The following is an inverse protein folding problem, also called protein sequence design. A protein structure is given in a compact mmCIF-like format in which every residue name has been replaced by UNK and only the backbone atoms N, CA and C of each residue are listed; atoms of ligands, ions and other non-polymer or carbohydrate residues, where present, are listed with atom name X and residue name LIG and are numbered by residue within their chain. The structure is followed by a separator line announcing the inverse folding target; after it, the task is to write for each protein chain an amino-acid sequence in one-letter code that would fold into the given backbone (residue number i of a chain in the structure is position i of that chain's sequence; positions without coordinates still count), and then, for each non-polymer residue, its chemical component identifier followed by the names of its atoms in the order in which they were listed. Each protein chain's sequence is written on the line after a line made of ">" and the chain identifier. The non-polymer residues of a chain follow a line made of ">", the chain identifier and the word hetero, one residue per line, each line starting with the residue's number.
data_IF_590890649323
#
_entry.id   IF_590890649323
#
_cell.length_a   1.000
_cell.length_b   1.000
_cell.length_c   1.000
_cell.angle_alpha   90.00
_cell.angle_beta   90.00
_cell.angle_gamma   90.00
#
_symmetry.space_group_name_H-M   'P 1'
#
loop_
_entity.id
_entity.type
_entity.pdbx_description
1 polymer ?
#
# COMPACT_ATOMS: atom_id res chain seq x y z
N UNK A 1 21.46 3.44 17.94
CA UNK A 1 20.15 3.77 17.61
C UNK A 1 20.05 2.97 15.87
N UNK A 2 20.50 2.39 15.37
CA UNK A 2 20.29 1.67 14.24
C UNK A 2 20.49 -0.14 14.51
N UNK A 3 21.21 -0.56 15.31
CA UNK A 3 20.93 -2.13 15.61
C UNK A 3 19.56 -2.48 16.14
N UNK A 4 18.99 -1.21 16.56
CA UNK A 4 17.06 -1.72 17.57
C UNK A 4 16.33 -1.64 16.18
N UNK A 5 16.55 -0.98 15.25
CA UNK A 5 15.77 -0.21 14.30
C UNK A 5 15.43 -1.68 12.94
N UNK A 6 16.75 -2.20 12.91
CA UNK A 6 17.48 -3.07 12.00
C UNK A 6 16.03 -4.81 12.48
N UNK A 7 16.39 -4.92 13.60
CA UNK A 7 16.07 -5.87 14.58
C UNK A 7 14.23 -5.49 14.80
N UNK A 8 13.75 -4.43 14.88
CA UNK A 8 12.64 -4.33 15.04
C UNK A 8 11.98 -4.58 13.31
N UNK A 9 12.50 -3.76 12.75
CA UNK A 9 12.31 -4.20 10.96
C UNK A 9 11.69 -5.59 10.66
N UNK A 10 13.30 -6.44 10.90
CA UNK A 10 13.07 -7.78 10.43
C UNK A 10 11.68 -8.44 11.59
N UNK A 11 11.69 -8.25 12.54
CA UNK A 11 10.07 -8.50 13.70
C UNK A 11 8.83 -8.23 12.81
N UNK A 12 8.90 -6.85 12.29
CA UNK A 12 7.59 -6.50 12.06
C UNK A 12 7.18 -7.09 10.66
N UNK A 13 8.30 -6.81 9.75
CA UNK A 13 8.32 -7.80 8.28
C UNK A 13 7.34 -9.06 8.60
N UNK A 14 8.35 -9.56 9.20
CA UNK A 14 7.84 -11.49 9.51
C UNK A 14 6.78 -11.29 10.43
N UNK A 15 5.92 -10.42 10.97
CA UNK A 15 4.41 -10.32 11.73
C UNK A 15 3.68 -9.58 10.92
N UNK A 16 4.01 -8.68 10.00
CA UNK A 16 3.14 -8.25 9.55
C UNK A 16 2.80 -8.92 7.96
N UNK A 17 3.60 -10.16 7.43
CA UNK A 17 3.21 -11.10 6.76
C UNK A 17 2.22 -12.00 6.94
N UNK A 18 2.49 -12.60 8.29
CA UNK A 18 1.49 -13.33 9.19
C UNK A 18 0.04 -12.68 9.18
N UNK A 19 -0.01 -11.24 9.81
CA UNK A 19 -0.98 -10.47 9.65
C UNK A 19 -1.51 -10.33 8.42
N UNK A 20 -0.96 -10.21 7.23
CA UNK A 20 -1.66 -10.04 6.19
C UNK A 20 -2.62 -11.30 5.93
N UNK A 21 -1.80 -12.42 6.24
CA UNK A 21 -2.71 -13.64 5.71
C UNK A 21 -3.83 -14.03 6.33
N UNK A 22 -3.71 -13.77 7.93
CA UNK A 22 -4.94 -13.45 8.91
C UNK A 22 -5.87 -12.67 8.52
N UNK A 23 -5.55 -11.80 8.18
CA UNK A 23 -6.37 -10.85 8.09
C UNK A 23 -7.00 -11.12 6.77
N UNK A 24 -6.66 -11.24 5.26
CA UNK A 24 -7.03 -12.04 4.22
C UNK A 24 -7.88 -13.43 3.92
N UNK A 25 -7.47 -13.98 4.78
CA UNK A 25 -8.25 -15.62 4.84
C UNK A 25 -9.66 -14.70 6.04
N UNK A 26 -9.97 -14.24 6.43
CA UNK A 26 -11.29 -13.51 7.01
C UNK A 26 -11.83 -12.48 6.32
N UNK A 27 -11.59 -11.98 5.16
CA UNK A 27 -12.29 -11.57 4.04
C UNK A 27 -13.11 -12.61 3.43
N UNK A 28 -14.41 -12.14 3.58
CA UNK A 28 -15.67 -12.90 3.18
C UNK A 28 -15.74 -12.75 1.20
N UNK A 29 -16.03 -14.06 0.93
CA UNK A 29 -16.06 -14.23 -0.73
C UNK A 29 -16.75 -13.00 -1.74
N UNK A 30 -17.59 -12.46 -0.81
CA UNK A 30 -18.29 -11.40 -1.30
C UNK A 30 -17.92 -9.69 -1.51
N UNK A 31 -16.30 -9.80 -0.04
CA UNK A 31 -15.36 -8.52 0.22
C UNK A 31 -14.19 -8.94 -1.10
N UNK A 32 -14.04 -10.24 -1.21
CA UNK A 32 -13.01 -10.63 -2.44
C UNK A 32 -13.86 -10.41 -4.07
N UNK A 33 -14.50 -10.61 -3.75
CA UNK A 33 -15.73 -10.32 -5.55
C UNK A 33 -15.74 -8.98 -5.46
N UNK A 34 -15.97 -8.31 -4.19
CA UNK A 34 -15.95 -6.38 -4.59
C UNK A 34 -14.08 -6.13 -5.16
N UNK A 35 -13.41 -6.08 -4.04
CA UNK A 35 -11.72 -6.21 -4.18
C UNK A 35 -11.86 -6.33 -5.57
N UNK A 36 -11.73 -7.57 -5.83
CA UNK A 36 -11.76 -7.78 -8.02
C UNK A 36 -12.51 -6.93 -8.75
N UNK A 37 -13.59 -6.72 -8.24
CA UNK A 37 -14.49 -6.13 -9.31
C UNK A 37 -14.26 -4.51 -9.02
N UNK A 38 -13.87 -3.83 -8.10
CA UNK A 38 -13.16 -2.50 -7.81
C UNK A 38 -11.86 -2.39 -9.04
N UNK A 39 -10.59 -3.58 -8.86
CA UNK A 39 -9.86 -3.51 -9.59
C UNK A 39 -9.98 -4.22 -11.64
N UNK A 40 -10.74 -4.13 -11.75
CA UNK A 40 -11.20 -4.90 -12.73
C UNK A 40 -10.61 -6.32 -13.32
N UNK A 41 -10.52 -7.24 -12.40
CA UNK A 41 -9.69 -8.55 -12.42
C UNK A 41 -10.41 -9.64 -11.63
N UNK A 42 -11.97 -9.38 -11.66
CA UNK A 42 -13.44 -10.51 -11.97
C UNK A 42 -13.98 -10.63 -12.85
N UNK A 43 -13.30 -11.61 -13.43
CA UNK A 43 -13.93 -12.87 -14.82
C UNK A 43 -14.45 -14.18 -14.49
N UNK A 44 -15.31 -14.48 -15.09
CA UNK A 44 -16.30 -15.48 -15.36
C UNK A 44 -15.91 -16.28 -13.67
N UNK A 45 -16.92 -15.44 -12.85
CA UNK A 45 -17.43 -15.88 -11.32
C UNK A 45 -15.48 -15.83 -10.41
N UNK A 46 -14.37 -15.64 -10.86
CA UNK A 46 -13.65 -16.01 -10.18
C UNK A 46 -12.10 -14.53 -10.58
N UNK A 47 -11.41 -14.46 -9.19
CA UNK A 47 -10.52 -13.60 -9.53
C UNK A 47 -9.37 -13.88 -10.40
N UNK A 48 -8.80 -13.06 -11.11
CA UNK A 48 -7.97 -13.59 -12.13
C UNK A 48 -6.35 -12.26 -12.07
N UNK A 49 -5.85 -13.10 -11.13
CA UNK A 49 -4.57 -12.26 -11.44
C UNK A 49 -3.10 -13.14 -12.39
N UNK A 50 -2.25 -12.97 -12.86
CA UNK A 50 -1.64 -13.15 -13.82
C UNK A 50 -0.18 -13.36 -13.15
N UNK A 51 0.58 -12.64 -11.93
CA UNK A 51 1.50 -12.72 -11.65
C UNK A 51 1.04 -12.87 -10.29
N UNK A 52 2.75 -13.16 -9.19
CA UNK A 52 2.66 -12.99 -7.98
C UNK A 52 2.39 -11.57 -7.67
N UNK A 53 3.31 -10.06 -8.41
CA UNK A 53 3.22 -9.19 -7.88
C UNK A 53 1.34 -8.82 -7.73
N UNK A 54 0.80 -8.81 -8.84
CA UNK A 54 -0.81 -8.74 -9.03
C UNK A 54 -1.45 -9.39 -7.91
N UNK A 55 -0.92 -10.47 -6.88
CA UNK A 55 -1.60 -10.97 -5.51
C UNK A 55 -0.97 -10.22 -5.01
N UNK A 56 0.14 -9.44 -4.71
CA UNK A 56 0.33 -8.58 -3.54
C UNK A 56 -0.18 -7.55 -3.96
N UNK A 57 -0.25 -6.83 -4.92
CA UNK A 57 -0.87 -5.68 -5.18
C UNK A 57 -2.51 -5.53 -4.53
N UNK A 58 -2.84 -7.00 -4.79
CA UNK A 58 -4.52 -7.15 -4.76
C UNK A 58 -4.88 -7.63 -2.93
N UNK A 59 -3.55 -7.76 -2.26
CA UNK A 59 -4.14 -8.08 -1.22
C UNK A 59 -3.66 -7.12 -0.52
N UNK A 60 -2.76 -6.25 -0.44
CA UNK A 60 -2.69 -4.93 -0.06
C UNK A 60 -4.27 -3.46 -0.35
N UNK A 61 -4.29 -3.72 -1.62
CA UNK A 61 -5.57 -3.02 -1.45
C UNK A 61 -7.14 -3.42 -0.82
N UNK A 62 -7.31 -4.94 -0.98
CA UNK A 62 -8.27 -5.44 -0.29
C UNK A 62 -7.58 -5.37 1.36
N UNK A 63 -6.52 -5.35 2.18
CA UNK A 63 -5.87 -4.94 3.44
C UNK A 63 -6.50 -3.54 3.76
N UNK A 64 -6.13 -2.41 2.94
CA UNK A 64 -5.14 -1.12 3.18
C UNK A 64 -6.61 -0.05 2.48
N UNK A 65 -7.19 -0.35 1.26
CA UNK A 65 -8.10 0.45 0.05
C UNK A 65 -9.38 0.41 0.51
N UNK A 66 -9.83 -1.12 0.55
CA UNK A 66 -11.27 -1.47 0.90
C UNK A 66 -11.84 -1.34 1.98
N UNK A 67 -12.79 -0.35 2.16
CA UNK A 67 -12.99 -0.17 3.30
C UNK A 67 -15.09 -0.47 3.26
N UNK A 68 -14.85 -2.06 3.53
CA UNK A 68 -16.84 -1.93 3.94
C UNK A 68 -17.31 -1.17 5.07
N UNK A 69 -18.05 -0.35 5.44
CA UNK A 69 -18.70 0.55 6.49
C UNK A 69 -17.67 1.43 6.88
N UNK A 70 -16.64 1.95 6.11
CA UNK A 70 -16.17 2.82 6.43
C UNK A 70 -14.44 2.58 7.18
N UNK A 71 -14.20 1.74 7.47
CA UNK A 71 -13.44 1.09 7.98
C UNK A 71 -12.03 0.26 7.21
N UNK A 72 -10.84 0.07 7.22
CA UNK A 72 -10.12 -0.77 6.37
C UNK A 72 -10.09 -2.11 6.87
N UNK A 73 -9.56 -3.18 6.24
CA UNK A 73 -9.79 -4.68 6.79
C UNK A 73 -9.00 -4.86 8.10
N UNK A 74 -7.50 -3.90 7.92
CA UNK A 74 -7.04 -4.37 9.55
C UNK A 74 -7.42 -3.14 10.46
N UNK A 75 -8.05 -2.42 10.36
CA UNK A 75 -8.83 -2.12 11.78
C UNK A 75 -10.01 -2.86 11.82
N UNK A 76 -10.98 -3.22 11.18
CA UNK A 76 -12.04 -4.41 11.21
C UNK A 76 -11.49 -5.81 12.01
N UNK A 77 -10.33 -6.56 11.31
CA UNK A 77 -9.47 -7.41 11.93
C UNK A 77 -8.96 -7.39 13.44
N UNK A 78 -8.77 -6.22 13.48
CA UNK A 78 -8.10 -5.41 15.21
C UNK A 78 -9.11 -5.53 16.30
N UNK A 79 -10.70 -4.94 15.49
CA UNK A 79 -11.77 -4.62 16.37
C UNK A 79 -12.38 -6.10 16.68
N UNK A 80 -12.42 -6.73 15.34
CA UNK A 80 -13.52 -8.21 15.71
C UNK A 80 -12.56 -8.90 16.22
N UNK A 81 -11.01 -9.39 15.90
CA UNK A 81 -10.43 -10.85 16.45
C UNK A 81 -9.04 -10.28 17.25
N UNK A 82 -9.06 -9.01 18.31
CA UNK A 82 -8.30 -8.83 19.34
C UNK A 82 -7.86 -10.21 20.04
N UNK A 83 -8.83 -10.91 20.37
CA UNK A 83 -8.55 -12.34 20.96
C UNK A 83 -8.38 -12.67 20.66
N UNK A 84 -7.90 -12.95 19.01
CA UNK A 84 -7.15 -14.07 18.56
C UNK A 84 -5.35 -13.48 18.57
N UNK A 85 -4.84 -12.54 18.88
CA UNK A 85 -3.65 -11.24 18.75
C UNK A 85 -3.06 -11.34 19.89
N UNK A 86 -1.96 -11.50 20.22
CA UNK A 86 -0.61 -11.55 21.07
C UNK A 86 -0.30 -9.71 21.20
N UNK A 87 0.21 -9.47 21.84
CA UNK A 87 0.40 -7.90 22.44
C UNK A 87 1.22 -6.98 21.06
N UNK A 88 2.49 -7.83 20.54
CA UNK A 88 3.14 -7.23 19.10
C UNK A 88 1.74 -7.16 18.19
N UNK A 89 1.15 -8.07 17.74
CA UNK A 89 0.16 -7.87 16.82
C UNK A 89 -0.94 -6.88 17.13
N UNK A 90 -1.28 -6.60 17.86
CA UNK A 90 -2.01 -5.46 18.42
C UNK A 90 -1.48 -4.31 17.96
N UNK A 91 -0.53 -4.16 18.32
CA UNK A 91 0.69 -2.56 18.34
C UNK A 91 0.56 -2.92 16.75
N UNK A 92 0.95 -3.70 16.11
CA UNK A 92 1.08 -3.36 14.44
C UNK A 92 -0.22 -3.66 14.03
N UNK A 93 -0.93 -4.64 14.42
CA UNK A 93 -2.71 -3.96 13.65
C UNK A 93 -2.82 -2.31 13.84
N UNK A 94 -2.29 -1.83 15.04
CA UNK A 94 -2.84 -0.14 15.04
C UNK A 94 -2.05 1.12 14.15
N UNK A 95 -1.06 0.45 13.91
CA UNK A 95 0.11 0.98 12.83
C UNK A 95 -0.57 1.05 11.33
N UNK A 96 -0.94 -0.48 10.97
CA UNK A 96 -1.71 -0.92 9.65
C UNK A 96 -2.86 -0.59 9.59
N UNK A 97 -3.91 0.10 10.74
CA UNK A 97 -5.03 0.93 10.30
C UNK A 97 -4.77 2.31 9.97
N UNK A 98 -3.97 2.60 10.58
CA UNK A 98 -3.28 3.83 9.91
C UNK A 98 -2.59 3.76 8.44
N UNK A 99 -2.42 2.83 7.93
CA UNK A 99 -1.43 2.95 6.49
C UNK A 99 -2.49 3.81 5.55
N UNK A 100 -1.73 4.69 5.00
CA UNK A 100 -1.81 5.59 4.16
C UNK A 100 -1.26 4.99 2.30
N UNK A 101 -1.91 5.61 1.69
CA UNK A 101 -1.29 5.07 0.54
C UNK A 101 -0.51 6.65 -0.27
N UNK A 102 0.48 6.52 -0.70
CA UNK A 102 1.41 7.31 -0.94
C UNK A 102 1.89 7.00 -2.63
N UNK A 103 2.10 8.00 -3.17
CA UNK A 103 3.00 8.28 -4.20
C UNK A 103 4.12 9.57 -4.00
N UNK A 104 5.46 8.49 -4.11
CA UNK A 104 6.86 9.28 -3.46
C UNK A 104 7.83 8.69 -4.43
N UNK A 105 8.61 9.79 -4.33
CA UNK A 105 10.07 9.61 -5.39
C UNK A 105 11.10 9.54 -4.16
N UNK A 106 11.93 8.80 -4.95
CA UNK A 106 12.84 8.65 -4.28
C UNK A 106 14.20 9.69 -4.29
N UNK A 107 14.85 10.43 -3.29
CA UNK A 107 16.12 11.40 -3.08
C UNK A 107 17.20 10.26 -2.72
N UNK A 108 17.27 9.82 -2.23
CA UNK A 108 18.61 8.83 -1.74
C UNK A 108 18.09 7.46 -1.05
N UNK A 109 19.17 6.96 -1.45
CA UNK A 109 19.35 5.84 -0.61
C UNK A 109 20.69 5.07 -0.46
N UNK A 110 20.49 4.30 0.31
CA UNK A 110 22.24 4.07 1.69
C UNK A 110 22.48 2.20 0.80
N UNK A 111 21.54 2.13 0.04
CA UNK A 111 21.77 1.28 -0.97
C UNK A 111 22.30 0.27 0.48
N UNK A 112 21.74 -0.43 1.61
CA UNK A 112 21.93 -1.15 2.62
C UNK A 112 20.57 -1.53 2.92
N UNK A 113 19.71 -1.07 3.22
CA UNK A 113 18.54 -0.65 4.30
C UNK A 113 17.11 0.40 4.25
N UNK A 114 18.04 1.67 3.80
CA UNK A 114 16.97 2.86 3.84
C UNK A 114 16.83 3.83 2.57
N UNK A 115 16.22 4.09 2.10
CA UNK A 115 15.28 4.90 0.91
C UNK A 115 15.17 6.18 1.95
N UNK A 116 15.45 7.47 1.71
CA UNK A 116 14.60 8.60 1.64
C UNK A 116 13.75 9.03 0.14
N UNK A 117 12.64 9.48 0.45
CA UNK A 117 11.66 9.49 -0.31
C UNK A 117 11.18 10.85 0.50
N UNK A 118 9.88 11.30 -0.70
CA UNK A 118 9.83 12.51 -0.76
C UNK A 118 8.39 12.33 -1.51
N UNK A 119 6.71 12.30 -0.66
CA UNK A 119 5.28 12.24 -1.59
C UNK A 119 5.24 13.41 -2.51
N UNK A 120 5.40 12.87 -3.94
CA UNK A 120 5.09 13.90 -4.97
C UNK A 120 4.07 15.21 -4.84
N UNK A 121 2.93 14.77 -3.76
CA UNK A 121 2.05 15.99 -3.46
C UNK A 121 2.44 16.97 -2.71
N UNK A 122 1.92 15.73 -1.24
CA UNK A 122 2.17 16.27 0.11
C UNK A 122 3.49 17.06 0.44
N UNK A 123 4.86 16.83 -0.85
CA UNK A 123 6.17 16.95 -0.12
C UNK A 123 6.59 16.68 1.01
N UNK A 124 5.93 15.81 1.65
CA UNK A 124 5.97 14.98 3.23
C UNK A 124 7.53 13.94 2.87
N UNK A 125 8.19 14.34 3.56
CA UNK A 125 9.33 13.29 3.70
C UNK A 125 9.63 12.36 4.21
N UNK A 126 9.91 10.76 4.00
CA UNK A 126 9.77 9.67 4.64
C UNK A 126 11.38 9.34 4.72
N UNK A 127 11.48 8.24 5.82
CA UNK A 127 12.49 7.73 6.09
C UNK A 127 12.21 6.30 6.34
N UNK A 128 12.22 5.69 4.79
CA UNK A 128 11.70 4.09 4.54
C UNK A 128 12.74 3.46 4.72
N UNK A 129 12.81 1.98 5.47
CA UNK A 129 13.44 0.94 5.62
C UNK A 129 12.85 -0.23 4.76
N UNK A 130 13.51 -0.50 3.93
CA UNK A 130 13.35 -2.03 3.36
C UNK A 130 14.65 -2.26 2.24
N UNK A 131 15.37 -3.30 2.82
CA UNK A 131 16.58 -3.78 2.39
C UNK A 131 16.11 -4.69 0.62
N UNK A 132 15.10 -4.27 0.40
CA UNK A 132 15.21 -5.01 -1.01
C UNK A 132 15.27 -3.47 -1.98
N UNK A 133 13.87 -2.56 -1.28
CA UNK A 133 14.10 -1.08 -2.52
C UNK A 133 15.37 -0.59 -2.33
N UNK A 134 16.07 -0.15 -1.15
CA UNK A 134 17.51 0.04 -0.97
C UNK A 134 18.52 -0.62 -1.74
N UNK A 135 18.16 -0.97 -2.45
CA UNK A 135 19.55 -2.14 -3.14
C UNK A 135 19.35 -2.01 -4.94
N UNK A 136 18.00 -1.87 -5.03
CA UNK A 136 16.95 -1.96 -6.17
C UNK A 136 17.18 -0.74 -6.94
N UNK A 137 16.32 -0.09 -5.66
CA UNK A 137 16.10 1.57 -6.02
C UNK A 137 16.92 2.74 -6.76
N UNK A 138 16.69 3.75 -7.19
CA UNK A 138 17.47 4.33 -7.55
C UNK A 138 17.14 5.52 -7.19
N UNK A 139 17.84 6.72 -7.19
CA UNK A 139 17.30 8.39 -7.18
C UNK A 139 16.58 8.80 -8.23
N UNK A 140 15.40 9.49 -7.86
CA UNK A 140 14.50 9.65 -9.10
C UNK A 140 12.71 8.53 -9.13
N UNK A 141 13.66 7.61 -9.04
CA UNK A 141 12.25 6.58 -9.13
C UNK A 141 10.99 6.72 -8.50
N UNK A 142 9.88 6.81 -8.84
CA UNK A 142 8.71 7.03 -8.22
C UNK A 142 7.91 5.77 -8.25
N UNK A 143 7.42 5.70 -6.71
CA UNK A 143 6.69 3.91 -6.46
C UNK A 143 5.55 5.20 -5.77
N UNK A 144 4.03 4.02 -5.87
CA UNK A 144 3.00 3.96 -5.14
C UNK A 144 3.09 2.46 -4.70
N UNK A 145 2.43 3.39 -3.26
CA UNK A 145 1.69 2.17 -2.50
C UNK A 145 2.01 2.75 -1.13
N UNK A 146 1.31 1.74 -0.23
CA UNK A 146 0.95 1.61 1.22
C UNK A 146 2.24 2.01 2.12
N UNK A 147 2.18 2.96 2.80
CA UNK A 147 3.40 3.33 3.76
C UNK A 147 2.80 3.38 5.32
N UNK A 148 3.45 2.54 5.84
CA UNK A 148 2.77 2.21 7.57
C UNK A 148 4.09 2.96 8.51
N UNK A 149 3.90 4.19 8.93
CA UNK A 149 5.09 4.69 10.08
C UNK A 149 4.89 4.18 11.78
N UNK A 150 6.17 4.13 11.96
CA UNK A 150 6.38 3.54 13.34
C UNK A 150 7.09 4.45 13.90
N UNK A 151 7.34 5.91 14.10
CA UNK A 151 7.06 7.08 14.94
C UNK A 151 8.90 7.66 14.85
N UNK A 152 9.36 6.63 14.24
CA UNK A 152 10.82 7.04 13.75
C UNK A 152 11.64 6.61 12.20
N UNK A 153 10.84 5.75 11.70
CA UNK A 153 11.01 5.13 10.35
C UNK A 153 9.50 5.16 9.86
N UNK A 154 9.51 4.95 8.56
CA UNK A 154 8.27 3.80 7.40
C UNK A 154 8.52 2.84 7.24
N UNK A 155 7.80 1.72 6.84
CA UNK A 155 7.94 0.38 6.22
C UNK A 155 7.09 0.59 4.66
N UNK A 156 7.31 0.20 3.46
CA UNK A 156 6.36 0.14 2.33
C UNK A 156 5.67 -1.75 2.89
N UNK A 157 4.36 -1.21 2.74
CA UNK A 157 4.01 -2.71 2.41
C UNK A 157 4.34 -3.59 1.10
N UNK A 158 3.92 -5.11 0.98
CA UNK A 158 4.53 -5.89 0.00
C UNK A 158 4.48 -5.22 -1.67
N UNK A 159 2.85 -5.13 -1.32
CA UNK A 159 2.51 -4.13 -3.16
C UNK A 159 2.63 -2.98 -3.53
N UNK A 160 3.94 -2.65 -4.02
CA UNK A 160 4.48 -1.33 -5.14
C UNK A 160 4.07 -1.54 -6.14
N UNK A 161 4.22 -0.17 -6.44
CA UNK A 161 4.39 0.37 -7.95
C UNK A 161 4.84 1.13 -8.35
N UNK A 162 5.95 0.87 -9.75
CA UNK A 162 6.85 1.73 -10.20
C UNK A 162 5.86 2.33 -11.35
N UNK A 163 5.27 3.77 -11.01
CA UNK A 163 4.85 5.30 -11.56
C UNK A 163 5.13 5.23 -12.21
N UNK A 164 4.53 4.46 -13.75
CA UNK A 164 5.05 4.97 -14.99
C UNK A 164 4.12 6.13 -15.42
N UNK A 165 4.46 6.68 -16.88
CA UNK A 165 3.88 7.87 -17.32
C UNK A 165 2.58 7.63 -17.75
N UNK A 166 2.37 5.71 -18.66
CA UNK A 166 1.29 5.62 -18.68
C UNK A 166 0.25 5.51 -17.96
N UNK A 167 0.79 4.89 -16.45
CA UNK A 167 -0.40 5.11 -15.12
C UNK A 167 -0.56 6.06 -15.18
N UNK A 168 0.20 6.89 -15.11
CA UNK A 168 -0.31 8.57 -14.76
C UNK A 168 -1.87 9.08 -15.64
N UNK A 169 -1.15 8.85 -17.01
CA UNK A 169 -2.34 9.40 -17.89
C UNK A 169 -3.24 8.54 -18.09
N UNK A 170 -3.76 7.39 -17.52
CA UNK A 170 -4.67 6.28 -17.75
C UNK A 170 -6.16 6.79 -17.32
N UNK A 171 -6.72 6.87 -17.65
CA UNK A 171 -8.18 7.38 -17.44
C UNK A 171 -8.56 7.63 -16.04
N UNK A 172 -8.24 6.67 -15.53
CA UNK A 172 -9.19 6.61 -13.72
C UNK A 172 -8.06 7.30 -12.87
N UNK A 173 -6.86 7.33 -13.44
CA UNK A 173 -5.77 8.32 -12.65
C UNK A 173 -6.41 9.61 -12.48
N UNK A 174 -6.10 10.29 -14.01
CA UNK A 174 -6.45 11.99 -14.56
C UNK A 174 -7.96 12.14 -14.11
N UNK A 175 -9.10 11.27 -14.19
CA UNK A 175 -10.39 11.76 -13.78
C UNK A 175 -10.05 11.96 -12.17
N UNK A 176 -9.29 11.36 -11.53
CA UNK A 176 -9.17 11.55 -9.71
C UNK A 176 -7.93 12.85 -9.36
N UNK A 177 -7.28 12.63 -10.22
CA UNK A 177 -6.08 14.30 -10.16
C UNK A 177 -6.90 15.14 -10.67
N UNK A 178 -7.72 15.69 -11.52
CA UNK A 178 -8.60 16.20 -12.11
C UNK A 178 -9.92 16.85 -10.90
N UNK A 179 -10.27 15.98 -9.98
CA UNK A 179 -11.20 15.97 -8.77
C UNK A 179 -10.11 17.21 -7.85
N UNK A 180 -8.64 16.47 -7.86
CA UNK A 180 -8.21 17.14 -6.90
C UNK A 180 -7.80 18.96 -7.38
N UNK A 181 -8.38 19.56 -8.42
CA UNK A 181 -8.32 20.83 -8.99
C UNK A 181 -8.64 22.21 -7.88
N UNK A 182 -9.41 21.56 -7.10
CA UNK A 182 -10.24 22.77 -6.53
C UNK A 182 -9.79 22.90 -4.96
N UNK A 183 -8.76 21.50 -4.55
CA UNK A 183 -8.30 21.40 -2.85
C UNK A 183 -6.79 21.35 -3.35
N UNK A 184 -6.04 21.91 -1.87
CA UNK A 184 -5.11 21.15 -1.80
C UNK A 184 -4.80 19.58 -1.82
N UNK A 185 -3.70 18.93 -3.19
CA UNK A 185 -4.37 17.34 -3.31
C UNK A 185 -3.28 16.88 -1.81
N UNK A 186 -3.00 17.77 -1.11
CA UNK A 186 -2.34 16.93 0.02
C UNK A 186 -3.95 16.97 0.91
N UNK A 187 -4.30 17.71 0.86
CA UNK A 187 -5.51 17.72 2.02
C UNK A 187 -6.74 16.69 1.72
N UNK A 188 -6.30 16.95 0.29
CA UNK A 188 -7.94 15.68 -0.09
C UNK A 188 -7.27 14.51 -0.28
N UNK A 189 -6.16 13.74 -0.39
CA UNK A 189 -5.17 12.57 0.07
C UNK A 189 -5.50 12.15 1.52
N UNK A 190 -5.51 13.57 2.40
CA UNK A 190 -5.57 12.98 3.67
C UNK A 190 -6.81 12.06 4.36
N UNK A 191 -7.62 12.47 3.36
CA UNK A 191 -9.02 11.21 3.67
C UNK A 191 -8.84 10.03 3.20
N UNK A 192 -8.81 9.11 4.24
CA UNK A 192 -8.74 7.59 3.32
C UNK A 192 -9.40 7.18 2.59
N UNK A 193 -10.48 7.67 2.21
CA UNK A 193 -11.59 7.28 1.22
C UNK A 193 -11.22 8.35 -0.16
N UNK A 194 -10.33 8.96 0.02
CA UNK A 194 -9.76 9.46 -1.06
C UNK A 194 -8.11 8.92 -1.63
N UNK A 195 -7.67 8.78 -0.83
CA UNK A 195 -6.10 7.54 -0.68
C UNK A 195 -6.81 6.15 -1.34
N UNK A 196 -8.28 5.89 -0.58
CA UNK A 196 -8.11 4.44 -1.66
C UNK A 196 -8.98 4.74 -3.07
N UNK A 197 -9.51 5.88 -3.39
CA UNK A 197 -9.86 5.91 -4.38
C UNK A 197 -8.60 5.64 -5.37
N UNK A 198 -7.52 6.98 -5.23
CA UNK A 198 -6.67 6.88 -5.79
C UNK A 198 -5.65 5.71 -5.92
N UNK A 199 -5.33 4.64 -4.62
CA UNK A 199 -5.24 3.19 -4.90
C UNK A 199 -5.65 2.60 -5.61
N UNK A 200 -7.07 2.57 -5.70
CA UNK A 200 -7.78 1.77 -6.63
C UNK A 200 -7.42 1.98 -8.39
N UNK A 201 -7.48 2.79 -8.35
CA UNK A 201 -7.29 3.52 -9.66
C UNK A 201 -5.47 3.31 -10.62
N UNK A 202 -4.49 3.45 -9.75
CA UNK A 202 -3.32 3.16 -10.22
C UNK A 202 -2.69 1.06 -9.87
N UNK A 203 -3.64 1.19 -9.01
CA UNK A 203 -3.02 -0.72 -8.74
C UNK A 203 -4.13 -1.29 -9.98
N UNK A 204 -5.62 -1.07 -10.25
CA UNK A 204 -6.14 -1.02 -11.55
C UNK A 204 -5.60 -0.79 -12.69
N UNK A 205 -4.93 0.03 -12.62
CA UNK A 205 -4.34 0.25 -14.01
C UNK A 205 -3.10 -0.90 -14.20
N UNK A 206 -2.58 -0.65 -13.23
CA UNK A 206 -1.39 -1.62 -13.12
C UNK A 206 -1.85 -3.07 -13.47
N UNK A 207 -2.69 -3.87 -12.57
CA UNK A 207 -3.01 -4.77 -13.35
C UNK A 207 -3.22 -5.24 -14.76
N UNK A 208 -3.74 -4.48 -15.26
CA UNK A 208 -4.70 -4.38 -16.35
C UNK A 208 -3.04 -4.08 -17.64
N UNK A 209 -2.46 -2.88 -17.08
CA UNK A 209 -0.99 -3.18 -18.51
C UNK A 209 -0.61 -4.24 -18.51
N UNK A 210 -0.35 -5.35 -17.47
CA UNK A 210 0.69 -6.35 -17.47
C UNK A 210 1.86 -5.83 -17.22
N UNK A 211 2.44 -7.06 -17.21
CA UNK A 211 4.23 -6.47 -16.60
C UNK A 211 4.54 -5.90 -17.53
N UNK A 212 5.40 -4.89 -17.18
CA UNK A 212 6.15 -4.19 -17.65
C UNK A 212 7.31 -4.61 -18.63
N UNK A 213 7.17 -4.90 -19.24
CA UNK A 213 8.98 -5.69 -19.95
C UNK A 213 9.87 -4.58 -19.62
N UNK A 214 10.42 -5.22 -18.88
CA UNK A 214 11.87 -4.38 -18.93
C UNK A 214 13.13 -5.15 -19.79
#
# INVERSE_FOLDING_TARGET
>A
MTECIEKDYVDIRRCGVELHSKIFKKLTLEDRKSCAKHLGVWHHKQVVLETDDDMDLFMDYAIYAYRPKLFNMAERYRRLFSHECNAFELKLLGHMSKAHYAIYQITHTNNVDKIEAVDVFSKVSYQIVDHHLAKTGYEGLILAGYLIEFGGFTIQTGGSVIVTREILQSDQVVQIIDQMQDESIAEFLSDPINGAKLARSIVGATIKSGPSET
#
